data_IF_996440168080
#
_entry.id   IF_996440168080
#
_cell.length_a   1.000
_cell.length_b   1.000
_cell.length_c   1.000
_cell.angle_alpha   90.00
_cell.angle_beta   90.00
_cell.angle_gamma   90.00
#
_symmetry.space_group_name_H-M   'P 1'
#
loop_
_entity.id
_entity.type
_entity.pdbx_description
1 polymer ?
#
# COMPACT_ATOMS: atom_id res chain seq x y z
N UNK A 1 89.23 18.86 50.62
CA UNK A 1 88.80 18.49 49.10
C UNK A 1 87.14 18.99 48.80
N UNK A 2 87.28 19.92 47.80
CA UNK A 2 85.81 20.75 47.56
C UNK A 2 85.17 19.09 46.63
N UNK A 3 84.16 18.95 46.47
CA UNK A 3 83.30 17.70 45.81
C UNK A 3 82.85 18.91 45.17
N UNK A 4 82.78 19.35 43.74
CA UNK A 4 82.22 20.22 42.31
C UNK A 4 80.81 19.15 42.38
N UNK A 5 79.89 20.29 43.03
CA UNK A 5 78.23 19.61 42.91
C UNK A 5 77.92 19.43 41.44
N UNK A 6 78.05 18.32 40.37
CA UNK A 6 77.63 18.27 39.38
C UNK A 6 75.98 18.82 38.87
N UNK A 7 75.99 20.04 38.12
CA UNK A 7 75.23 20.80 38.23
C UNK A 7 74.47 19.61 37.26
N UNK A 8 73.13 18.80 37.87
CA UNK A 8 72.59 17.92 36.90
C UNK A 8 71.67 19.00 35.77
N UNK A 9 71.78 18.62 34.58
CA UNK A 9 71.29 19.33 33.23
C UNK A 9 70.07 19.16 33.27
N UNK A 10 69.35 18.52 33.98
CA UNK A 10 67.65 17.98 34.06
C UNK A 10 66.88 19.05 35.03
N UNK A 11 67.87 19.81 36.29
CA UNK A 11 67.18 21.17 36.32
C UNK A 11 66.02 22.48 34.81
N UNK A 12 66.65 22.01 34.30
CA UNK A 12 66.16 22.43 33.00
C UNK A 12 64.85 21.70 32.17
N UNK A 13 64.58 21.06 32.46
CA UNK A 13 63.57 20.08 32.10
C UNK A 13 61.81 20.31 32.49
N UNK A 14 60.73 20.89 32.16
CA UNK A 14 60.03 20.70 32.64
C UNK A 14 58.60 20.30 32.06
N UNK A 15 57.66 19.55 33.00
CA UNK A 15 56.33 18.83 32.32
C UNK A 15 55.82 20.09 30.94
N UNK A 16 55.64 19.23 29.98
CA UNK A 16 54.81 19.74 28.86
C UNK A 16 53.66 19.76 28.95
N UNK A 17 52.62 20.28 29.14
CA UNK A 17 51.23 20.20 28.91
C UNK A 17 50.71 20.91 27.89
N UNK A 18 51.46 21.14 26.78
CA UNK A 18 51.00 21.53 25.62
C UNK A 18 50.76 20.55 24.44
N UNK A 19 50.94 19.31 24.91
CA UNK A 19 50.89 17.84 24.15
C UNK A 19 49.27 17.72 23.48
N UNK A 20 49.00 18.45 22.60
CA UNK A 20 47.79 18.11 22.40
C UNK A 20 47.13 15.93 21.66
N UNK A 21 46.19 15.63 22.94
CA UNK A 21 45.85 14.19 22.08
C UNK A 21 46.04 13.96 21.12
N UNK A 22 46.09 12.72 20.20
CA UNK A 22 46.36 12.44 18.99
C UNK A 22 47.79 11.62 18.70
N UNK A 23 47.58 11.14 17.06
CA UNK A 23 48.54 10.33 16.74
C UNK A 23 49.78 10.99 16.09
N UNK A 24 51.09 9.98 17.05
CA UNK A 24 52.30 10.70 16.62
C UNK A 24 53.08 9.55 16.50
N UNK A 25 54.50 10.13 16.04
CA UNK A 25 55.59 9.08 16.03
C UNK A 25 56.52 9.36 16.85
N UNK A 26 57.38 8.65 17.75
CA UNK A 26 57.96 9.28 18.67
C UNK A 26 59.36 8.55 17.99
N UNK A 27 60.38 9.88 17.91
CA UNK A 27 61.48 9.73 17.02
C UNK A 27 62.65 10.15 18.17
N UNK A 28 63.62 9.02 18.25
CA UNK A 28 65.16 9.11 19.34
C UNK A 28 65.56 10.15 18.71
N UNK A 29 66.41 11.37 19.27
CA UNK A 29 67.12 12.59 18.76
C UNK A 29 68.13 11.93 18.22
N UNK A 30 69.11 11.29 18.72
CA UNK A 30 70.27 10.86 18.60
C UNK A 30 70.28 9.84 16.69
N UNK A 31 69.76 9.14 17.14
CA UNK A 31 69.60 8.26 16.06
C UNK A 31 68.43 8.46 14.65
N UNK A 32 67.54 9.38 14.74
CA UNK A 32 66.64 9.69 14.35
C UNK A 32 65.65 8.30 13.48
N UNK A 33 65.50 7.44 14.66
CA UNK A 33 64.64 6.14 14.23
C UNK A 33 63.45 6.11 15.33
N UNK A 34 62.58 5.86 14.86
CA UNK A 34 61.45 5.92 15.53
C UNK A 34 60.87 4.57 16.49
N UNK A 35 60.36 4.74 17.25
CA UNK A 35 60.06 3.90 18.50
C UNK A 35 58.85 2.66 17.81
N UNK A 36 58.95 1.31 18.11
CA UNK A 36 58.12 0.46 17.42
C UNK A 36 57.80 -0.96 18.41
N UNK A 37 56.84 -1.39 18.30
CA UNK A 37 56.78 -2.68 19.03
C UNK A 37 57.25 -3.86 17.86
N UNK A 38 58.43 -4.41 18.23
CA UNK A 38 58.89 -5.56 17.85
C UNK A 38 57.76 -6.98 18.06
N UNK A 39 57.60 -7.16 16.72
CA UNK A 39 55.98 -8.46 16.92
C UNK A 39 56.44 -9.50 17.26
N UNK A 40 57.96 -10.05 17.05
CA UNK A 40 57.93 -11.27 17.22
C UNK A 40 58.55 -11.40 19.08
N UNK A 41 59.73 -10.75 19.50
CA UNK A 41 59.79 -10.94 20.98
C UNK A 41 59.11 -10.19 22.22
N UNK A 42 58.23 -10.93 22.69
CA UNK A 42 57.77 -10.90 23.90
C UNK A 42 57.08 -9.20 23.42
N UNK A 43 56.41 -8.47 22.54
CA UNK A 43 56.24 -7.13 22.12
C UNK A 43 57.08 -6.37 22.80
N UNK A 44 58.24 -6.34 22.99
CA UNK A 44 59.31 -5.26 23.24
C UNK A 44 59.45 -4.37 22.72
N UNK A 45 59.93 -2.95 22.93
CA UNK A 45 59.72 -1.55 22.03
C UNK A 45 61.62 -2.02 21.92
N UNK A 46 61.37 -1.24 20.39
CA UNK A 46 62.98 -1.00 19.90
C UNK A 46 62.85 -0.05 19.24
N UNK A 47 63.65 0.55 18.59
CA UNK A 47 63.69 1.70 17.55
C UNK A 47 64.41 0.88 16.03
N UNK A 48 63.96 1.50 15.17
CA UNK A 48 64.07 0.86 14.31
C UNK A 48 63.64 2.08 13.26
N UNK A 49 64.37 2.52 11.37
CA UNK A 49 64.79 3.10 10.69
C UNK A 49 62.89 3.63 10.66
N UNK A 50 62.73 4.93 10.16
CA UNK A 50 61.22 5.31 9.66
C UNK A 50 60.90 4.11 8.54
N UNK A 51 59.95 3.92 8.74
CA UNK A 51 59.31 2.90 7.51
C UNK A 51 58.55 3.75 6.54
N UNK A 52 59.26 3.69 5.35
CA UNK A 52 59.13 4.74 4.37
C UNK A 52 57.11 4.93 3.78
N UNK A 53 56.90 6.00 3.42
CA UNK A 53 55.35 6.05 3.59
C UNK A 53 55.01 5.60 2.40
N UNK A 54 56.35 5.05 1.54
CA UNK A 54 55.64 4.77 -0.25
C UNK A 54 56.10 3.07 -0.54
N UNK A 55 56.52 2.53 0.78
CA UNK A 55 56.00 1.08 0.97
C UNK A 55 55.07 0.34 0.79
N UNK A 56 54.18 0.02 0.06
CA UNK A 56 52.74 -0.64 -0.02
C UNK A 56 52.29 -1.84 0.66
N UNK A 57 53.18 -2.14 1.48
CA UNK A 57 53.28 -3.78 2.39
C UNK A 57 52.70 -2.87 3.67
N UNK A 58 51.18 -3.06 3.43
CA UNK A 58 50.47 -2.49 4.90
C UNK A 58 50.62 -3.07 6.13
N UNK A 59 52.44 -2.85 6.62
CA UNK A 59 53.14 -3.03 7.95
C UNK A 59 52.92 -1.22 8.25
N UNK A 60 52.44 -0.42 7.32
CA UNK A 60 52.57 0.72 7.52
C UNK A 60 52.42 1.73 8.96
N UNK A 61 52.34 1.22 10.34
CA UNK A 61 51.78 1.85 11.13
C UNK A 61 52.39 1.07 12.51
N UNK A 62 53.54 0.27 12.48
CA UNK A 62 54.19 -0.20 13.52
C UNK A 62 54.88 1.16 14.73
N UNK A 63 55.13 2.37 14.15
CA UNK A 63 55.30 3.61 14.81
C UNK A 63 54.17 4.29 14.84
N UNK A 64 53.33 4.07 14.75
CA UNK A 64 52.03 5.27 15.00
C UNK A 64 51.42 4.81 16.63
N UNK A 65 51.82 5.94 17.25
CA UNK A 65 51.32 5.70 18.45
C UNK A 65 50.36 7.27 19.06
N UNK A 66 48.81 6.96 19.28
CA UNK A 66 48.13 7.73 19.87
C UNK A 66 48.27 7.80 21.23
N UNK A 67 48.72 9.11 21.44
CA UNK A 67 48.89 10.05 23.04
C UNK A 67 47.60 10.14 23.40
N UNK A 68 47.16 9.88 24.78
CA UNK A 68 46.16 10.35 25.26
C UNK A 68 46.51 11.27 26.76
N UNK A 69 45.59 11.85 26.79
CA UNK A 69 45.75 12.78 28.07
C UNK A 69 45.33 11.79 29.29
N UNK A 70 46.04 11.63 30.73
CA UNK A 70 45.22 11.57 31.78
C UNK A 70 46.26 11.96 32.93
N UNK A 71 45.40 13.06 33.03
CA UNK A 71 45.71 13.99 34.29
C UNK A 71 47.00 14.91 34.12
N UNK A 72 47.64 15.00 35.19
CA UNK A 72 49.29 16.08 34.27
C UNK A 72 50.51 14.60 33.75
N UNK A 73 49.93 13.59 33.26
CA UNK A 73 50.71 12.69 32.34
C UNK A 73 49.77 12.01 31.31
N UNK A 74 50.56 11.14 30.11
CA UNK A 74 50.24 10.67 29.12
C UNK A 74 50.14 9.43 29.07
N UNK A 75 49.12 8.65 28.56
CA UNK A 75 49.30 7.56 28.12
C UNK A 75 49.64 7.02 26.64
N UNK A 76 50.19 6.36 26.42
CA UNK A 76 50.74 5.86 24.67
C UNK A 76 50.02 4.62 24.08
N UNK A 77 49.38 4.73 23.64
CA UNK A 77 48.28 3.36 22.86
C UNK A 77 49.19 3.51 21.24
N UNK A 78 49.64 2.05 20.94
CA UNK A 78 49.75 2.04 19.35
C UNK A 78 49.04 1.52 18.77
N UNK A 79 48.98 2.45 17.48
CA UNK A 79 47.35 2.16 16.58
C UNK A 79 47.20 1.09 16.32
N UNK A 80 47.92 0.06 15.95
CA UNK A 80 47.72 -0.74 15.40
C UNK A 80 47.07 -2.47 16.27
N UNK A 81 47.41 -2.00 17.60
CA UNK A 81 47.49 -3.52 18.61
C UNK A 81 46.43 -3.45 19.40
N UNK A 82 46.42 -2.12 20.10
CA UNK A 82 45.95 -1.80 21.77
C UNK A 82 46.27 -1.87 22.90
N UNK A 83 47.86 -2.06 22.14
CA UNK A 83 49.26 -1.91 23.12
C UNK A 83 49.83 -0.46 23.92
N UNK A 84 49.83 -0.61 24.82
CA UNK A 84 50.29 0.78 25.44
C UNK A 84 52.08 0.39 26.00
N UNK A 85 52.68 1.73 26.23
CA UNK A 85 53.72 1.41 26.33
C UNK A 85 53.90 1.97 28.26
N UNK A 86 54.33 0.46 28.46
CA UNK A 86 54.74 0.20 30.13
C UNK A 86 56.03 -0.12 30.31
N UNK A 87 56.15 -0.18 31.68
CA UNK A 87 57.31 -0.36 32.60
C UNK A 87 56.84 -1.58 33.47
N UNK A 88 58.16 -2.88 33.41
CA UNK A 88 57.59 -4.01 34.21
C UNK A 88 58.53 -3.32 35.77
N UNK A 89 57.89 -3.03 36.81
CA UNK A 89 58.43 -2.45 38.07
C UNK A 89 58.96 -3.02 38.80
N UNK A 90 59.10 -4.55 38.81
CA UNK A 90 59.27 -5.80 39.12
C UNK A 90 60.71 -6.27 38.96
N UNK A 91 61.44 -5.95 37.94
CA UNK A 91 62.67 -6.23 37.34
C UNK A 91 63.80 -5.27 38.37
N UNK A 92 64.99 -5.97 38.84
CA UNK A 92 66.11 -5.22 39.16
C UNK A 92 66.58 -3.55 38.47
N UNK A 93 66.96 -2.62 39.07
CA UNK A 93 67.29 -1.63 38.62
C UNK A 93 67.83 -1.27 37.14
N UNK A 94 68.60 -2.37 36.82
CA UNK A 94 69.23 -2.75 35.47
C UNK A 94 69.11 -3.45 34.60
N UNK A 95 67.67 -4.11 35.00
CA UNK A 95 67.33 -5.19 33.81
C UNK A 95 66.03 -4.75 33.37
N UNK A 96 65.20 -2.99 33.65
CA UNK A 96 64.05 -2.70 33.60
C UNK A 96 64.02 -2.21 32.05
N UNK A 97 63.04 -2.99 31.62
CA UNK A 97 62.94 -3.45 29.90
C UNK A 97 61.34 -2.51 30.16
N UNK A 98 61.56 -1.72 29.12
CA UNK A 98 60.50 -1.04 28.37
C UNK A 98 59.33 -1.72 27.09
N UNK A 99 58.07 -2.23 27.61
CA UNK A 99 57.68 -3.50 26.84
C UNK A 99 56.51 -3.03 26.36
N UNK A 100 55.88 -3.09 25.58
CA UNK A 100 54.17 -2.97 25.16
C UNK A 100 53.39 -3.78 26.17
N UNK A 101 52.49 -3.53 26.80
CA UNK A 101 51.17 -4.26 27.28
C UNK A 101 49.96 -3.57 27.01
N UNK A 102 48.95 -4.78 27.77
CA UNK A 102 47.65 -4.35 27.30
C UNK A 102 47.02 -3.72 28.61
N UNK A 103 48.06 -2.95 29.60
CA UNK A 103 47.18 -2.47 30.31
C UNK A 103 48.45 -0.79 30.47
N UNK A 104 47.43 0.27 30.16
CA UNK A 104 48.08 1.58 30.13
C UNK A 104 48.79 2.05 31.37
N UNK A 105 49.80 2.40 31.19
CA UNK A 105 51.19 3.26 32.23
C UNK A 105 50.97 5.00 31.62
N UNK A 106 50.66 5.44 33.03
CA UNK A 106 50.86 7.06 32.63
C UNK A 106 52.57 7.17 32.61
N UNK A 107 53.18 8.36 31.70
CA UNK A 107 53.96 9.18 31.21
C UNK A 107 54.10 10.13 31.25
N UNK A 108 54.84 11.13 32.09
CA UNK A 108 55.65 12.58 32.03
C UNK A 108 56.08 12.74 30.88
N UNK A 109 55.58 13.77 30.40
CA UNK A 109 56.46 14.50 28.78
C UNK A 109 56.81 15.54 29.58
N UNK A 110 58.01 16.20 29.07
CA UNK A 110 59.42 16.74 29.71
C UNK A 110 59.63 17.73 28.61
N UNK A 111 59.98 19.23 28.70
CA UNK A 111 60.68 19.81 27.49
C UNK A 111 61.69 20.86 28.14
N UNK A 112 63.21 21.06 27.59
CA UNK A 112 63.84 21.87 27.69
C UNK A 112 63.28 23.44 28.27
N UNK A 113 63.17 23.97 29.39
CA UNK A 113 63.29 25.22 29.85
C UNK A 113 64.20 26.41 28.76
N UNK A 114 63.61 27.02 28.07
CA UNK A 114 64.48 27.83 27.22
C UNK A 114 64.80 27.67 26.07
N UNK A 115 64.85 26.40 25.36
CA UNK A 115 65.10 25.98 24.46
C UNK A 115 63.30 25.74 23.25
N UNK A 116 64.09 26.42 22.25
CA UNK A 116 62.77 25.91 20.97
C UNK A 116 63.12 24.91 20.22
N UNK A 117 63.40 23.61 21.27
CA UNK A 117 63.71 22.71 20.41
C UNK A 117 62.62 21.76 21.19
N UNK A 118 62.39 20.72 19.74
CA UNK A 118 61.04 20.46 20.11
C UNK A 118 61.70 18.82 20.74
N UNK A 119 62.46 18.84 21.42
CA UNK A 119 63.04 17.30 22.01
C UNK A 119 62.28 17.33 23.38
N UNK A 120 61.70 16.08 23.83
CA UNK A 120 61.42 15.72 25.31
C UNK A 120 62.40 14.89 25.80
N UNK A 121 61.55 14.55 26.86
CA UNK A 121 61.82 13.36 27.57
C UNK A 121 61.19 12.75 28.20
N UNK A 122 60.90 11.30 28.45
CA UNK A 122 59.80 10.74 28.50
C UNK A 122 59.75 10.05 29.74
N UNK A 123 59.17 10.23 31.01
CA UNK A 123 59.67 9.82 31.74
C UNK A 123 58.39 9.42 32.95
N UNK A 124 58.67 8.45 33.98
CA UNK A 124 57.50 7.86 34.84
C UNK A 124 56.67 9.35 35.82
N UNK A 125 55.87 9.32 35.46
CA UNK A 125 54.69 10.33 36.76
C UNK A 125 55.62 10.37 37.94
N UNK A 126 56.38 11.10 38.69
CA UNK A 126 56.93 11.17 39.97
C UNK A 126 56.64 12.65 40.20
N UNK A 127 56.39 13.02 41.86
CA UNK A 127 55.79 14.16 42.17
C UNK A 127 57.18 14.72 42.03
N UNK A 128 57.15 15.89 41.27
CA UNK A 128 58.34 16.78 40.83
C UNK A 128 58.70 17.36 42.36
N UNK A 129 58.27 18.00 43.10
CA UNK A 129 58.64 18.18 44.07
C UNK A 129 59.68 17.38 45.36
N UNK A 130 59.16 16.03 45.59
CA UNK A 130 59.82 15.08 46.27
C UNK A 130 61.40 14.45 45.21
N UNK A 131 61.71 14.85 44.20
CA UNK A 131 62.10 14.40 43.00
C UNK A 131 63.56 15.41 42.87
N UNK A 132 63.21 16.61 43.46
CA UNK A 132 64.78 18.05 43.25
C UNK A 132 66.07 17.10 44.49
N UNK A 133 65.42 16.63 45.08
CA UNK A 133 66.47 15.96 46.46
C UNK A 133 67.68 15.48 46.02
N UNK A 134 66.94 14.49 44.57
CA UNK A 134 67.65 13.15 44.87
C UNK A 134 68.19 13.51 43.23
N UNK A 135 67.93 14.12 42.09
CA UNK A 135 68.48 14.80 40.99
C UNK A 135 68.63 13.38 39.90
N UNK A 136 67.92 12.15 40.54
CA UNK A 136 67.92 11.26 39.44
C UNK A 136 66.35 10.87 39.06
N UNK A 137 66.09 10.67 38.09
CA UNK A 137 65.14 10.50 36.86
C UNK A 137 65.12 9.16 36.47
N UNK A 138 64.26 8.67 36.44
CA UNK A 138 63.75 7.66 35.51
C UNK A 138 63.14 7.73 34.32
N UNK A 139 63.64 7.40 33.12
CA UNK A 139 63.01 8.12 31.65
C UNK A 139 63.64 6.55 30.62
N UNK A 140 62.62 6.99 29.50
CA UNK A 140 62.87 6.44 28.32
C UNK A 140 64.29 6.62 28.17
N UNK A 141 65.32 5.60 27.95
CA UNK A 141 66.55 5.91 27.05
C UNK A 141 66.55 4.97 26.15
N UNK A 142 67.64 4.88 25.49
CA UNK A 142 67.88 4.02 24.04
C UNK A 142 69.25 3.34 24.67
N UNK A 143 69.81 2.17 24.65
CA UNK A 143 71.00 1.64 24.27
C UNK A 143 71.53 0.95 23.84
N UNK A 144 72.05 1.08 22.44
CA UNK A 144 72.35 0.17 21.12
C UNK A 144 71.67 0.43 20.35
N UNK A 145 70.23 -0.50 20.29
CA UNK A 145 68.84 -0.55 20.00
C UNK A 145 68.04 -1.29 20.58
N UNK A 146 68.17 -1.32 21.97
CA UNK A 146 67.52 -1.41 22.46
C UNK A 146 66.55 -0.27 23.49
N UNK A 147 65.23 -0.62 23.70
CA UNK A 147 64.57 0.82 24.89
C UNK A 147 64.69 0.23 26.29
N UNK A 148 65.05 0.93 27.23
CA UNK A 148 65.13 0.59 28.17
C UNK A 148 64.67 1.54 29.49
N UNK A 149 64.36 1.38 30.47
CA UNK A 149 64.53 2.18 31.36
C UNK A 149 65.82 2.59 32.28
N UNK A 150 66.05 4.23 31.98
CA UNK A 150 67.37 4.46 32.78
C UNK A 150 67.56 5.43 33.61
N UNK A 151 68.18 5.51 34.90
CA UNK A 151 68.39 6.20 35.61
C UNK A 151 69.30 7.04 35.13
N UNK A 152 69.18 8.35 35.68
CA UNK A 152 70.05 10.00 35.51
C UNK A 152 70.42 10.10 36.62
N UNK A 153 72.27 10.84 36.57
CA UNK A 153 72.18 11.81 36.11
C UNK A 153 72.85 11.45 35.22
N UNK A 154 73.01 12.14 34.16
CA UNK A 154 73.60 11.76 32.58
C UNK A 154 74.52 13.20 32.27
N UNK A 155 75.76 12.62 31.47
CA UNK A 155 76.34 13.65 31.40
C UNK A 155 75.68 14.45 29.55
N UNK A 156 76.08 15.22 29.09
CA UNK A 156 75.65 15.96 28.35
C UNK A 156 75.49 14.99 27.12
N UNK A 157 76.65 14.14 26.99
CA UNK A 157 76.44 13.32 25.76
C UNK A 157 75.55 12.04 25.50
N UNK A 158 74.98 11.64 27.16
CA UNK A 158 73.97 11.03 27.25
C UNK A 158 72.68 11.57 27.34
N UNK A 159 72.33 12.91 27.25
CA UNK A 159 71.40 13.79 27.37
C UNK A 159 70.37 12.90 25.94
N UNK A 160 71.02 13.16 24.82
CA UNK A 160 71.23 12.92 23.44
C UNK A 160 70.17 11.35 23.16
N UNK A 161 70.70 10.09 24.29
CA UNK A 161 70.10 8.99 24.43
C UNK A 161 68.78 8.84 24.72
N UNK A 162 68.89 9.90 25.48
CA UNK A 162 66.90 10.02 26.64
C UNK A 162 66.12 11.17 25.56
N UNK A 163 66.31 11.52 24.40
CA UNK A 163 65.85 12.53 24.11
C UNK A 163 65.54 12.59 22.99
N UNK A 164 63.77 12.35 22.85
CA UNK A 164 62.39 12.02 21.72
C UNK A 164 62.09 13.26 20.80
N UNK A 165 61.85 13.13 19.42
CA UNK A 165 61.57 14.44 19.32
C UNK A 165 59.14 13.52 19.06
N UNK A 166 58.24 13.75 19.27
CA UNK A 166 57.19 13.71 19.14
C UNK A 166 56.59 14.34 17.38
N UNK A 167 56.66 13.52 16.66
CA UNK A 167 55.87 14.49 15.29
C UNK A 167 54.78 14.03 15.11
N UNK A 168 54.09 14.77 15.15
CA UNK A 168 52.49 14.62 14.78
C UNK A 168 52.19 14.58 13.87
N UNK A 169 51.12 13.37 13.59
CA UNK A 169 50.88 12.32 11.91
C UNK A 169 49.55 12.35 12.11
N UNK A 170 48.54 11.97 13.54
CA UNK A 170 47.19 12.47 12.85
C UNK A 170 46.23 13.22 14.27
N UNK A 171 45.18 13.36 14.04
CA UNK A 171 44.12 14.01 14.86
C UNK A 171 43.81 13.74 15.96
N UNK A 172 42.87 13.78 16.89
CA UNK A 172 42.79 14.09 18.28
C UNK A 172 41.90 12.70 18.58
N UNK A 173 41.09 12.14 17.03
CA UNK A 173 39.51 10.62 17.48
C UNK A 173 41.21 9.76 17.00
N UNK A 174 42.35 9.66 16.43
CA UNK A 174 43.00 8.41 16.10
C UNK A 174 42.54 7.99 14.61
N UNK A 175 40.90 8.29 14.27
CA UNK A 175 40.44 8.08 13.22
C UNK A 175 41.34 8.85 11.47
N UNK A 176 41.45 8.06 11.07
CA UNK A 176 42.27 8.44 9.48
C UNK A 176 40.91 9.25 8.81
N UNK A 177 41.51 9.78 8.17
CA UNK A 177 40.12 10.88 7.09
C UNK A 177 39.05 9.65 6.77
N UNK A 178 39.46 8.51 6.06
CA UNK A 178 38.61 7.21 5.65
C UNK A 178 37.52 7.01 5.68
N UNK A 179 37.64 6.59 7.47
CA UNK A 179 37.01 6.36 8.16
C UNK A 179 36.03 7.10 8.76
N UNK A 180 36.30 8.63 8.78
CA UNK A 180 35.22 9.54 8.94
C UNK A 180 34.33 9.77 7.86
N UNK A 181 34.42 9.61 6.60
CA UNK A 181 34.05 9.71 5.58
C UNK A 181 32.87 8.50 5.51
N UNK A 182 33.70 7.15 5.43
CA UNK A 182 33.16 6.10 5.96
C UNK A 182 31.20 6.10 6.87
N UNK A 183 31.91 6.19 8.02
CA UNK A 183 30.80 6.75 8.67
C UNK A 183 30.12 7.98 8.54
N UNK A 184 29.62 8.64 7.99
CA UNK A 184 28.98 9.94 7.45
C UNK A 184 27.92 8.91 6.26
N UNK A 185 29.11 8.36 5.18
CA UNK A 185 28.10 7.92 4.36
C UNK A 185 27.38 6.62 5.35
N UNK A 186 27.94 6.04 6.23
CA UNK A 186 26.98 5.05 6.89
C UNK A 186 25.60 5.57 7.60
N UNK A 187 25.93 6.33 8.42
CA UNK A 187 24.67 7.29 8.24
C UNK A 187 23.63 8.26 7.60
N UNK A 188 23.41 8.24 6.33
CA UNK A 188 23.09 8.98 5.09
C UNK A 188 22.29 7.55 4.60
N UNK A 189 22.83 6.28 4.64
CA UNK A 189 22.60 5.38 4.00
C UNK A 189 21.43 4.65 4.72
N UNK A 190 21.60 4.63 6.49
CA UNK A 190 20.81 4.58 7.26
C UNK A 190 20.01 4.99 7.06
N UNK A 191 19.69 6.44 7.01
CA UNK A 191 18.51 7.42 6.96
C UNK A 191 17.91 6.95 5.87
N UNK A 192 18.19 6.96 4.35
CA UNK A 192 17.59 6.27 3.45
C UNK A 192 16.84 5.08 3.22
N UNK A 193 17.61 4.23 4.27
CA UNK A 193 16.76 3.14 4.35
C UNK A 193 15.42 3.05 5.32
N UNK A 194 15.97 4.12 6.36
CA UNK A 194 14.29 4.16 6.97
C UNK A 194 12.87 4.56 6.16
N UNK A 195 13.63 5.89 5.36
CA UNK A 195 12.60 6.16 5.18
C UNK A 195 11.92 5.81 3.89
N UNK A 196 12.96 4.75 3.12
CA UNK A 196 12.44 4.00 1.98
C UNK A 196 11.42 2.76 2.68
N UNK A 197 11.79 1.91 3.71
CA UNK A 197 11.36 1.00 4.89
C UNK A 197 9.83 1.57 5.02
N UNK A 198 9.73 2.89 5.11
CA UNK A 198 8.17 3.62 5.67
C UNK A 198 7.65 4.06 4.29
N UNK A 199 7.97 4.32 3.43
CA UNK A 199 7.90 4.09 2.13
C UNK A 199 7.03 2.89 1.40
N UNK A 200 7.68 1.69 1.99
CA UNK A 200 7.10 0.17 1.57
C UNK A 200 5.99 0.20 2.19
N UNK A 201 5.63 0.50 3.56
CA UNK A 201 5.28 0.46 4.33
C UNK A 201 3.50 0.94 4.15
N UNK A 202 3.81 2.00 3.53
CA UNK A 202 2.57 3.00 3.03
C UNK A 202 1.78 2.25 1.88
N UNK A 203 2.96 1.96 0.94
CA UNK A 203 2.22 1.05 -0.13
C UNK A 203 1.69 -0.23 -0.03
N UNK A 204 2.10 -1.43 1.40
CA UNK A 204 1.45 -2.36 1.87
C UNK A 204 0.13 -1.87 2.44
N UNK A 205 0.05 -0.94 3.46
CA UNK A 205 -1.34 -0.23 3.99
C UNK A 205 -2.30 -0.15 2.72
N UNK A 206 -2.18 0.80 1.26
CA UNK A 206 -2.80 0.83 0.80
C UNK A 206 -2.85 -0.13 -0.60
N UNK A 207 -2.50 -1.30 -0.61
CA UNK A 207 -2.74 -2.19 -1.43
C UNK A 207 -3.55 -3.32 -0.35
N UNK A 208 -3.58 -3.28 0.75
CA UNK A 208 -4.53 -3.68 1.53
C UNK A 208 -5.86 -3.26 1.47
N UNK A 209 -6.10 -2.04 1.31
CA UNK A 209 -7.49 -1.18 1.38
C UNK A 209 -7.81 -1.54 -0.32
N UNK A 210 -6.61 -1.72 -1.74
CA UNK A 210 -7.36 -1.69 -3.06
C UNK A 210 -8.05 -3.45 -2.69
N UNK A 211 -7.38 -4.72 -1.93
CA UNK A 211 -7.53 -5.79 -2.29
C UNK A 211 -9.39 -6.19 -1.15
N UNK A 212 -9.54 -4.79 0.14
CA UNK A 212 -10.49 -5.07 0.27
C UNK A 212 -11.55 -4.71 -0.33
N UNK A 213 -11.11 -3.75 -1.33
CA UNK A 213 -12.26 -2.97 -1.59
C UNK A 213 -12.49 -3.73 -3.32
N UNK A 214 -11.60 -4.58 -3.61
CA UNK A 214 -11.97 -5.61 -4.82
C UNK A 214 -12.83 -6.93 -4.19
N UNK A 215 -12.75 -7.03 -3.09
CA UNK A 215 -13.50 -8.41 -2.59
C UNK A 215 -14.77 -7.83 -2.33
N UNK A 216 -14.58 -6.82 -1.60
CA UNK A 216 -16.10 -5.66 -1.67
C UNK A 216 -17.30 -6.11 -2.79
N UNK A 217 -16.29 -5.27 -3.68
CA UNK A 217 -16.95 -5.66 -5.40
C UNK A 217 -16.98 -6.91 -5.95
N UNK A 218 -16.33 -7.18 -5.49
CA UNK A 218 -16.82 -9.00 -5.87
C UNK A 218 -18.08 -9.54 -5.11
N UNK A 219 -18.43 -9.62 -3.64
CA UNK A 219 -19.59 -9.87 -2.87
C UNK A 219 -20.75 -9.22 -3.72
N UNK A 220 -20.61 -7.77 -4.15
CA UNK A 220 -22.00 -7.26 -4.48
C UNK A 220 -22.26 -7.40 -6.13
N UNK A 221 -21.17 -7.74 -6.74
CA UNK A 221 -21.50 -8.83 -8.57
C UNK A 221 -22.00 -10.34 -8.09
N UNK A 222 -21.48 -10.72 -6.93
CA UNK A 222 -22.18 -12.20 -6.71
C UNK A 222 -23.77 -11.89 -6.60
N UNK A 223 -24.15 -10.99 -5.42
CA UNK A 223 -25.16 -11.16 -4.90
C UNK A 223 -25.88 -10.13 -6.20
N UNK A 224 -25.93 -9.41 -7.20
CA UNK A 224 -26.64 -8.77 -8.30
C UNK A 224 -26.90 -10.03 -8.88
N UNK A 225 -25.76 -10.86 -9.44
CA UNK A 225 -25.82 -11.79 -10.29
C UNK A 225 -27.00 -13.16 -10.08
N UNK A 226 -27.17 -13.46 -8.41
CA UNK A 226 -28.35 -13.81 -7.85
C UNK A 226 -29.30 -13.46 -8.07
N UNK A 227 -29.54 -12.02 -7.91
CA UNK A 227 -30.96 -11.67 -7.67
C UNK A 227 -31.49 -11.59 -9.50
N UNK A 228 -30.91 -10.91 -10.52
CA UNK A 228 -30.63 -10.96 -11.34
C UNK A 228 -31.36 -12.38 -12.55
N UNK A 229 -30.26 -13.64 -12.03
CA UNK A 229 -31.56 -14.93 -11.73
C UNK A 229 -32.59 -15.61 -11.46
N UNK A 230 -32.79 -14.77 -10.01
CA UNK A 230 -33.55 -14.71 -9.56
C UNK A 230 -35.28 -14.09 -10.16
N UNK A 231 -34.92 -13.26 -10.59
CA UNK A 231 -35.38 -12.17 -11.87
C UNK A 231 -36.30 -12.57 -13.14
N UNK A 232 -35.12 -13.54 -13.49
CA UNK A 232 -35.25 -14.33 -15.24
C UNK A 232 -36.47 -15.70 -14.21
N UNK A 233 -35.55 -16.38 -13.71
CA UNK A 233 -36.96 -17.78 -13.37
C UNK A 233 -38.33 -17.24 -12.64
N UNK A 234 -38.55 -15.49 -12.86
CA UNK A 234 -39.62 -15.39 -12.00
C UNK A 234 -40.29 -14.64 -13.36
N UNK A 235 -39.69 -14.19 -14.23
CA UNK A 235 -39.71 -13.81 -15.81
C UNK A 235 -40.75 -14.83 -16.33
N UNK A 236 -39.67 -15.90 -16.71
CA UNK A 236 -39.99 -17.03 -17.47
C UNK A 236 -41.40 -17.84 -17.05
N UNK A 237 -41.66 -17.69 -15.59
CA UNK A 237 -42.67 -18.37 -14.94
C UNK A 237 -43.79 -17.18 -15.35
N UNK A 238 -43.93 -16.35 -14.98
CA UNK A 238 -44.72 -15.48 -15.61
C UNK A 238 -45.11 -15.34 -17.26
N UNK A 239 -44.49 -15.54 -18.08
CA UNK A 239 -44.34 -16.01 -19.35
C UNK A 239 -44.70 -17.50 -19.64
N UNK A 240 -44.80 -18.32 -18.98
CA UNK A 240 -45.09 -19.82 -18.94
C UNK A 240 -46.68 -19.83 -18.20
N UNK A 241 -47.17 -19.15 -17.84
CA UNK A 241 -48.81 -18.33 -17.06
C UNK A 241 -49.16 -17.92 -17.88
N UNK A 242 -48.76 -16.23 -18.83
CA UNK A 242 -49.33 -16.40 -19.77
C UNK A 242 -49.71 -17.08 -20.70
N UNK A 243 -48.96 -17.48 -21.55
CA UNK A 243 -49.38 -18.57 -22.39
C UNK A 243 -50.16 -19.34 -22.12
N UNK A 244 -50.34 -20.53 -20.52
CA UNK A 244 -51.39 -20.84 -20.24
C UNK A 244 -52.85 -20.27 -20.38
N UNK A 245 -52.47 -19.03 -20.16
CA UNK A 245 -54.19 -18.15 -19.93
C UNK A 245 -54.49 -17.74 -21.47
N UNK A 246 -53.82 -17.82 -22.33
CA UNK A 246 -53.85 -17.69 -23.60
C UNK A 246 -54.23 -18.81 -24.18
N UNK A 247 -53.90 -20.05 -23.86
CA UNK A 247 -54.60 -20.83 -24.49
C UNK A 247 -55.75 -21.56 -24.19
N UNK A 248 -55.82 -21.09 -22.45
CA UNK A 248 -57.29 -21.55 -22.28
C UNK A 248 -58.27 -20.34 -22.84
N UNK A 249 -58.31 -18.84 -22.98
CA UNK A 249 -59.03 -18.19 -23.18
C UNK A 249 -59.37 -18.65 -25.22
N UNK A 250 -58.62 -18.85 -25.80
CA UNK A 250 -58.49 -19.28 -27.28
C UNK A 250 -59.50 -20.83 -27.57
N UNK A 251 -59.50 -21.81 -26.25
CA UNK A 251 -60.18 -22.91 -25.96
C UNK A 251 -61.63 -22.24 -25.92
N UNK A 252 -61.70 -21.17 -24.98
CA UNK A 252 -63.23 -20.24 -24.72
C UNK A 252 -63.46 -19.86 -25.91
N UNK A 253 -62.98 -19.36 -26.67
CA UNK A 253 -63.69 -18.93 -27.91
C UNK A 253 -64.09 -19.54 -28.93
N UNK A 254 -63.31 -20.69 -29.33
CA UNK A 254 -63.63 -21.68 -29.88
C UNK A 254 -64.79 -22.61 -29.98
N UNK A 255 -65.31 -22.50 -28.04
CA UNK A 255 -66.01 -23.11 -27.95
C UNK A 255 -67.51 -21.88 -28.25
N UNK A 256 -66.92 -20.87 -27.76
CA UNK A 256 -67.98 -19.65 -27.89
C UNK A 256 -68.32 -19.42 -29.76
N UNK A 257 -67.70 -19.58 -30.55
CA UNK A 257 -67.66 -20.03 -31.75
C UNK A 257 -69.05 -20.96 -32.26
N UNK A 258 -68.71 -22.50 -32.20
CA UNK A 258 -69.29 -23.17 -32.19
C UNK A 258 -70.70 -22.85 -31.26
N UNK A 259 -70.76 -22.48 -30.04
CA UNK A 259 -72.28 -22.34 -29.59
C UNK A 259 -73.21 -21.27 -30.43
N UNK A 260 -72.37 -20.17 -30.84
CA UNK A 260 -73.18 -19.25 -31.79
C UNK A 260 -73.62 -20.12 -32.90
N UNK A 261 -72.76 -20.69 -33.77
CA UNK A 261 -73.21 -21.40 -34.94
C UNK A 261 -73.97 -22.40 -34.70
N UNK A 262 -74.51 -23.46 -33.55
CA UNK A 262 -75.38 -23.73 -33.22
C UNK A 262 -76.87 -23.34 -32.91
N UNK A 263 -76.76 -21.79 -32.67
CA UNK A 263 -77.95 -21.10 -32.09
C UNK A 263 -78.04 -21.07 -33.57
N UNK A 264 -77.05 -20.30 -34.54
CA UNK A 264 -77.88 -19.72 -35.85
C UNK A 264 -78.26 -21.13 -36.55
N UNK A 265 -78.57 -22.63 -36.51
CA UNK A 265 -78.40 -23.30 -37.20
C UNK A 265 -80.06 -23.68 -36.43
N UNK A 266 -80.56 -22.83 -35.16
CA UNK A 266 -81.58 -23.52 -34.26
C UNK A 266 -82.27 -22.48 -35.07
N UNK A 267 -82.19 -20.87 -34.77
CA UNK A 267 -82.67 -19.93 -35.70
C UNK A 267 -83.42 -20.34 -36.97
N UNK A 268 -82.26 -21.12 -38.22
CA UNK A 268 -83.01 -21.20 -39.15
C UNK A 268 -83.88 -22.05 -39.03
N UNK A 269 -83.96 -22.89 -38.36
CA UNK A 269 -85.23 -24.21 -38.08
C UNK A 269 -86.55 -23.53 -37.64
N UNK A 270 -86.54 -23.01 -36.84
CA UNK A 270 -87.46 -22.34 -36.16
C UNK A 270 -88.03 -21.50 -37.54
N UNK A 271 -87.23 -21.12 -38.05
CA UNK A 271 -87.40 -19.82 -39.11
C UNK A 271 -88.55 -20.43 -40.20
N UNK A 272 -87.55 -21.88 -40.20
CA UNK A 272 -88.30 -22.66 -41.41
C UNK A 272 -89.65 -23.73 -40.79
N UNK A 273 -89.64 -24.00 -39.97
CA UNK A 273 -90.97 -24.14 -39.11
C UNK A 273 -92.04 -23.17 -39.21
N UNK A 274 -91.74 -22.23 -38.76
CA UNK A 274 -92.38 -20.69 -39.18
C UNK A 274 -93.53 -20.54 -40.41
N UNK A 275 -92.16 -20.74 -41.45
CA UNK A 275 -92.81 -20.67 -42.85
C UNK A 275 -94.08 -21.66 -42.94
N UNK A 276 -93.78 -23.04 -42.81
CA UNK A 276 -94.47 -24.38 -42.28
C UNK A 276 -95.97 -24.20 -41.85
N UNK A 277 -95.80 -23.50 -40.85
CA UNK A 277 -97.21 -22.87 -40.09
C UNK A 277 -97.69 -22.32 -40.82
N UNK A 278 -97.05 -20.99 -41.20
CA UNK A 278 -98.18 -19.91 -42.11
C UNK A 278 -98.46 -20.62 -43.42
N UNK A 279 -98.03 -21.22 -44.10
CA UNK A 279 -98.31 -22.10 -45.12
C UNK A 279 -99.69 -23.07 -44.89
N UNK A 280 -99.83 -23.76 -43.73
CA UNK A 280 -100.62 -24.39 -42.90
C UNK A 280 -101.78 -23.88 -42.85
N UNK A 281 -101.92 -22.48 -41.84
CA UNK A 281 -102.74 -21.23 -41.46
C UNK A 281 -103.05 -21.30 -43.04
N UNK A 282 -102.55 -20.55 -44.11
CA UNK A 282 -103.52 -20.68 -45.37
C UNK A 282 -104.28 -21.75 -46.03
N UNK A 283 -103.92 -22.82 -45.65
CA UNK A 283 -104.35 -24.33 -46.15
C UNK A 283 -105.71 -24.30 -45.32
N UNK A 284 -105.79 -23.71 -44.17
CA UNK A 284 -106.88 -24.01 -42.95
C UNK A 284 -107.73 -22.97 -43.72
N UNK A 285 -107.53 -21.79 -43.67
CA UNK A 285 -107.90 -20.56 -43.95
C UNK A 285 -108.94 -20.73 -45.58
N UNK A 286 -107.86 -21.16 -46.51
CA UNK A 286 -108.93 -21.87 -47.73
C UNK A 286 -109.95 -22.80 -47.45
N UNK A 287 -109.37 -24.00 -46.97
CA UNK A 287 -110.29 -24.98 -46.49
C UNK A 287 -111.39 -24.58 -45.50
N UNK A 288 -111.44 -23.52 -45.07
CA UNK A 288 -112.74 -22.95 -44.16
C UNK A 288 -113.55 -21.91 -45.45
N UNK A 289 -113.40 -21.10 -46.59
CA UNK A 289 -113.69 -20.58 -47.37
C UNK A 289 -114.47 -21.53 -48.31
N UNK A 290 -114.00 -22.84 -48.15
CA UNK A 290 -114.69 -23.30 -49.13
C UNK A 290 -115.71 -24.32 -48.41
N UNK A 291 -115.36 -24.31 -46.62
CA UNK A 291 -116.98 -24.78 -46.19
C UNK A 291 -117.61 -23.91 -45.97
N UNK A 292 -117.84 -22.42 -45.51
CA UNK A 292 -118.63 -21.50 -46.03
C UNK A 292 -118.75 -21.43 -47.05
N UNK A 293 -118.24 -21.20 -48.49
CA UNK A 293 -118.50 -21.70 -49.51
C UNK A 293 -119.65 -22.62 -50.10
N UNK A 294 -119.17 -23.67 -49.57
CA UNK A 294 -120.12 -25.00 -49.29
C UNK A 294 -121.53 -25.29 -48.58
N UNK A 295 -121.29 -24.51 -47.65
CA UNK A 295 -122.89 -24.31 -46.52
C UNK A 295 -123.80 -23.14 -46.90
N UNK A 296 -122.75 -22.14 -48.15
CA UNK A 296 -124.11 -21.04 -48.81
C UNK A 296 -124.12 -21.64 -49.79
N UNK A 297 -123.85 -22.44 -50.78
CA UNK A 297 -124.54 -23.22 -51.45
C UNK A 297 -125.72 -24.24 -51.01
N UNK A 298 -125.34 -24.70 -49.85
CA UNK A 298 -126.30 -25.68 -49.00
C UNK A 298 -127.83 -24.89 -48.59
N UNK A 299 -127.68 -23.57 -48.21
CA UNK A 299 -128.43 -22.66 -47.83
C UNK A 299 -128.88 -22.42 -49.12
N UNK A 300 -128.33 -21.58 -50.33
CA UNK A 300 -128.83 -21.36 -51.35
C UNK A 300 -129.42 -22.83 -52.37
N UNK A 301 -128.92 -23.57 -52.29
CA UNK A 301 -129.83 -24.87 -52.76
C UNK A 301 -131.31 -24.89 -51.31
N UNK A 302 -131.30 -24.66 -50.43
CA UNK A 302 -132.26 -24.78 -49.81
C UNK A 302 -133.18 -23.15 -49.99
N UNK A 303 -132.93 -22.40 -49.67
CA UNK A 303 -133.25 -20.75 -50.25
C UNK A 303 -134.15 -21.07 -52.01
N UNK A 304 -133.53 -21.80 -52.92
CA UNK A 304 -134.05 -21.74 -54.05
C UNK A 304 -135.18 -23.22 -54.67
N UNK A 305 -134.92 -23.82 -52.81
CA UNK A 305 -135.99 -24.93 -52.84
C UNK A 305 -137.68 -23.85 -52.20
N UNK A 306 -136.98 -22.58 -51.77
CA UNK A 306 -137.87 -21.66 -50.80
C UNK A 306 -138.56 -20.11 -51.42
N UNK A 307 -137.72 -19.84 -52.20
CA UNK A 307 -138.09 -19.00 -53.09
C UNK A 307 -138.26 -18.90 -54.73
N UNK A 308 -139.36 -20.26 -54.92
CA UNK A 308 -140.03 -19.73 -56.20
C UNK A 308 -141.24 -18.82 -55.79
N UNK A 309 -140.43 -17.95 -54.92
CA UNK A 309 -141.57 -16.45 -54.74
C UNK A 309 -140.62 -15.13 -54.07
N UNK A 310 -140.85 -14.29 -55.04
CA UNK A 310 -140.31 -13.09 -54.31
C UNK A 310 -139.12 -12.45 -55.43
N UNK A 311 -138.98 -11.58 -55.81
CA UNK A 311 -138.12 -10.55 -56.66
C UNK A 311 -138.24 -9.21 -55.92
N UNK A 312 -137.56 -8.31 -56.12
CA UNK A 312 -136.47 -7.19 -56.31
C UNK A 312 -135.49 -6.34 -55.67
N UNK A 313 -134.94 -5.82 -56.37
CA UNK A 313 -134.03 -4.12 -55.76
C UNK A 313 -133.01 -4.61 -54.81
N UNK A 314 -131.37 -4.73 -55.59
CA UNK A 314 -130.98 -3.56 -56.17
C UNK A 314 -130.03 -2.23 -55.34
N UNK A 315 -129.08 -1.84 -55.49
CA UNK A 315 -128.31 -0.76 -54.97
C UNK A 315 -126.73 -0.64 -54.42
N UNK A 316 -125.85 -0.50 -55.10
CA UNK A 316 -124.91 -0.19 -54.63
C UNK A 316 -124.22 1.20 -54.44
N UNK A 317 -122.72 1.40 -54.04
CA UNK A 317 -121.63 1.39 -54.38
C UNK A 317 -120.36 1.61 -53.21
N UNK A 318 -119.02 1.66 -53.41
CA UNK A 318 -117.77 1.98 -53.21
C UNK A 318 -117.53 3.23 -53.41
N UNK A 319 -116.17 4.25 -52.82
CA UNK A 319 -115.28 3.42 -53.69
C UNK A 319 -114.06 3.13 -52.51
N UNK A 320 -112.75 2.83 -52.43
CA UNK A 320 -111.34 3.61 -53.04
C UNK A 320 -110.73 4.77 -52.22
N UNK A 321 -109.65 4.80 -51.90
CA UNK A 321 -108.24 4.37 -52.37
C UNK A 321 -107.24 5.10 -51.76
N UNK A 322 -105.51 4.20 -52.13
CA UNK A 322 -104.35 4.92 -51.85
C UNK A 322 -104.03 5.37 -50.70
N UNK A 323 -102.67 5.70 -49.99
CA UNK A 323 -101.36 5.45 -50.96
C UNK A 323 -100.30 5.39 -49.90
N UNK A 324 -99.68 4.57 -49.98
CA UNK A 324 -97.76 4.79 -49.89
C UNK A 324 -97.55 6.04 -49.10
N UNK A 325 -96.73 5.65 -48.42
CA UNK A 325 -94.92 5.45 -48.41
C UNK A 325 -94.27 5.57 -46.55
N UNK A 326 -92.86 4.31 -47.38
CA UNK A 326 -91.92 3.72 -46.09
C UNK A 326 -91.40 4.66 -45.51
N UNK A 327 -89.99 4.54 -44.49
CA UNK A 327 -89.83 5.17 -43.14
C UNK A 327 -88.46 5.98 -42.93
N UNK A 328 -88.36 6.67 -42.17
CA UNK A 328 -87.69 7.77 -41.38
C UNK A 328 -86.15 6.54 -41.05
N UNK A 329 -85.27 7.58 -41.34
CA UNK A 329 -84.24 7.02 -41.44
C UNK A 329 -83.80 7.77 -39.42
N UNK A 330 -83.32 7.02 -38.82
CA UNK A 330 -82.99 7.64 -37.40
C UNK A 330 -81.55 7.53 -36.84
N UNK A 331 -80.65 8.67 -37.32
CA UNK A 331 -79.52 9.01 -36.90
C UNK A 331 -79.46 8.28 -35.22
N UNK A 332 -78.16 8.35 -34.60
CA UNK A 332 -78.12 8.67 -33.05
C UNK A 332 -76.83 9.43 -33.54
N UNK A 333 -76.52 10.77 -32.80
CA UNK A 333 -75.18 11.82 -32.75
C UNK A 333 -74.83 11.04 -30.94
N UNK A 334 -73.76 11.07 -30.53
CA UNK A 334 -72.68 11.37 -29.20
C UNK A 334 -71.38 11.67 -29.16
N UNK A 335 -71.22 12.72 -29.39
CA UNK A 335 -69.88 13.17 -28.71
C UNK A 335 -68.70 12.57 -28.32
N UNK A 336 -67.89 12.90 -28.48
CA UNK A 336 -66.17 12.24 -28.53
C UNK A 336 -65.90 13.26 -27.20
N UNK A 337 -65.47 13.09 -26.08
CA UNK A 337 -64.94 13.47 -24.83
C UNK A 337 -63.57 13.15 -25.22
N UNK A 338 -62.86 13.94 -25.18
CA UNK A 338 -61.14 13.89 -24.87
C UNK A 338 -61.23 13.12 -23.27
N UNK A 339 -60.28 12.36 -23.40
CA UNK A 339 -59.01 11.92 -22.41
C UNK A 339 -57.69 11.25 -22.75
N UNK A 340 -56.74 11.62 -22.84
CA UNK A 340 -55.45 11.36 -22.93
C UNK A 340 -54.91 10.35 -21.72
N UNK A 341 -54.01 9.48 -22.25
CA UNK A 341 -53.63 8.21 -21.52
C UNK A 341 -52.40 8.99 -21.52
N UNK A 342 -51.84 9.53 -20.01
CA UNK A 342 -50.58 9.67 -20.03
C UNK A 342 -51.18 8.53 -18.11
N UNK A 343 -49.92 7.28 -18.60
CA UNK A 343 -50.30 6.57 -17.43
C UNK A 343 -48.96 5.66 -17.75
N UNK A 344 -47.93 6.46 -17.01
CA UNK A 344 -46.89 5.73 -15.83
C UNK A 344 -45.48 5.14 -16.40
N UNK A 345 -45.51 4.47 -17.91
CA UNK A 345 -44.33 3.96 -18.64
C UNK A 345 -43.41 4.76 -18.78
N UNK A 346 -44.13 6.25 -19.44
CA UNK A 346 -43.31 6.90 -19.57
C UNK A 346 -42.37 7.65 -18.51
N UNK A 347 -42.56 7.47 -17.04
CA UNK A 347 -42.23 8.33 -16.21
C UNK A 347 -41.02 7.43 -15.82
N UNK A 348 -41.23 6.43 -15.53
CA UNK A 348 -39.79 5.08 -15.12
C UNK A 348 -38.94 5.10 -16.20
N UNK A 349 -38.92 5.39 -17.64
CA UNK A 349 -37.85 5.12 -18.56
C UNK A 349 -37.17 6.42 -18.30
N UNK A 350 -37.51 7.39 -18.05
CA UNK A 350 -36.44 9.19 -17.97
C UNK A 350 -35.72 8.88 -16.48
N UNK A 351 -35.98 8.07 -15.81
CA UNK A 351 -35.10 7.71 -14.49
C UNK A 351 -33.99 6.72 -14.15
N UNK A 352 -34.01 5.78 -15.69
CA UNK A 352 -33.13 5.21 -15.92
C UNK A 352 -32.05 6.08 -17.07
N UNK A 353 -31.92 7.03 -17.82
CA UNK A 353 -31.07 7.84 -18.13
C UNK A 353 -30.74 7.62 -19.83
N UNK A 354 -32.21 6.72 -20.34
CA UNK A 354 -32.34 6.43 -21.74
C UNK A 354 -33.10 7.31 -22.87
N UNK A 355 -32.32 8.41 -23.19
CA UNK A 355 -32.66 9.77 -24.16
C UNK A 355 -33.05 8.77 -25.35
N UNK A 356 -33.85 8.92 -26.27
CA UNK A 356 -34.20 8.34 -27.15
C UNK A 356 -33.81 9.37 -28.07
N UNK A 357 -32.80 9.24 -28.94
CA UNK A 357 -32.98 9.83 -30.53
C UNK A 357 -32.98 9.29 -31.32
#
# INVERSE_FOLDING_TARGET
MGQAQASSTWGTYEPNCDIIPGTYRIIHALTNKALQIHEGKQKMLIIRDREDPSSDTGREQNDHWFIIRSGDAFIFKHCRSEWYISSLPWLPANAQLICATRYPSAWAIRTKKSSNDHRCAITIPVDWNEFRSTGSYIGIGVNSANVRLCSVPLSEKEELEHTWTLERIGGATGEDGQTRLLRQALKVTKTELAEDKAKLKMVDERLAVYMAELANARSKLSENSTELREKEEALDRAAQELSKTMDQLSEKDTKLAEKDREIFERDELILAKGRELVEKDDIIARLEEIARSSNMQAKLATYSSQNQDNINHEVSPEPELESESAPKIIKPTTQSKSYSPTTELSVKLAELGWDSD
#
